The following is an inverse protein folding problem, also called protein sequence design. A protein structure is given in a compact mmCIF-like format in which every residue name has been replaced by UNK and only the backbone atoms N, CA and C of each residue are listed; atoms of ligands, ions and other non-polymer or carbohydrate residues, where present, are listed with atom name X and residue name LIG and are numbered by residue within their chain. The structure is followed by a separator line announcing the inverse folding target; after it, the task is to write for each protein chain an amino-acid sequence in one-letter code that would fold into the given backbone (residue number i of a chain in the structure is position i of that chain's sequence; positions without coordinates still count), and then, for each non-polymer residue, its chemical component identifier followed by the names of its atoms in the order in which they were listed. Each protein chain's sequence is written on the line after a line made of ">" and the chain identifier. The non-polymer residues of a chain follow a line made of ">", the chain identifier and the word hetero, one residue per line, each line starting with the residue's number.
data_IF_506220995559
#
_entry.id   IF_506220995559
#
_cell.length_a   1.000
_cell.length_b   1.000
_cell.length_c   1.000
_cell.angle_alpha   90.00
_cell.angle_beta   90.00
_cell.angle_gamma   90.00
#
_symmetry.space_group_name_H-M   'P 1'
#
loop_
_entity.id
_entity.type
_entity.pdbx_description
1 polymer ?
#
# COMPACT_ATOMS: atom_id res chain seq x y z
N UNK A 1 -18.03 -40.95 -30.42
CA UNK A 1 -19.06 -39.38 -29.85
C UNK A 1 -17.76 -38.49 -29.49
N UNK A 2 -17.36 -37.16 -30.04
CA UNK A 2 -16.81 -36.21 -29.78
C UNK A 2 -16.86 -35.66 -28.46
N UNK A 3 -15.79 -35.53 -27.76
CA UNK A 3 -15.72 -34.86 -26.72
C UNK A 3 -15.73 -33.43 -26.74
N UNK A 4 -16.88 -33.44 -26.34
CA UNK A 4 -16.85 -31.96 -25.90
C UNK A 4 -16.43 -30.95 -24.60
N UNK A 5 -15.15 -30.93 -25.42
CA UNK A 5 -14.54 -30.07 -24.01
C UNK A 5 -15.17 -28.38 -23.58
N UNK A 6 -16.48 -28.92 -22.39
CA UNK A 6 -17.08 -27.62 -21.80
C UNK A 6 -15.54 -26.77 -20.87
N UNK A 7 -14.86 -25.67 -21.29
CA UNK A 7 -14.11 -25.36 -20.53
C UNK A 7 -15.13 -24.20 -19.40
N UNK A 8 -14.71 -24.29 -18.31
CA UNK A 8 -16.07 -24.12 -17.22
C UNK A 8 -14.60 -23.24 -16.50
N UNK A 9 -15.16 -21.54 -16.52
CA UNK A 9 -14.39 -21.01 -15.67
C UNK A 9 -14.84 -20.38 -14.76
N UNK A 10 -14.26 -21.16 -13.61
CA UNK A 10 -14.99 -21.08 -12.24
C UNK A 10 -14.58 -19.83 -11.50
N UNK A 11 -13.59 -19.30 -11.82
CA UNK A 11 -13.10 -17.71 -11.37
C UNK A 11 -14.01 -16.47 -11.87
N UNK A 12 -14.40 -16.80 -13.46
CA UNK A 12 -15.54 -15.43 -13.92
C UNK A 12 -16.09 -16.17 -15.04
N UNK A 13 -17.18 -16.93 -14.44
CA UNK A 13 -18.35 -17.48 -15.57
C UNK A 13 -18.60 -16.05 -16.96
N UNK A 14 -18.40 -14.98 -16.74
CA UNK A 14 -19.01 -14.35 -17.64
C UNK A 14 -17.85 -13.25 -18.18
N UNK A 15 -16.80 -13.45 -18.02
CA UNK A 15 -15.61 -13.82 -18.80
C UNK A 15 -15.26 -11.84 -18.41
N UNK A 16 -16.29 -11.52 -17.85
CA UNK A 16 -15.49 -9.90 -17.25
C UNK A 16 -14.32 -9.74 -16.99
N UNK A 17 -13.50 -8.40 -17.77
CA UNK A 17 -12.45 -8.29 -17.65
C UNK A 17 -11.21 -7.71 -16.64
N UNK A 18 -12.33 -6.56 -16.01
CA UNK A 18 -12.83 -6.02 -14.89
C UNK A 18 -12.24 -6.95 -13.52
N UNK A 19 -12.64 -8.23 -13.33
CA UNK A 19 -12.64 -9.10 -12.02
C UNK A 19 -11.24 -9.52 -12.13
N UNK A 20 -10.25 -9.25 -13.67
CA UNK A 20 -9.04 -9.90 -13.66
C UNK A 20 -7.95 -8.59 -13.28
N UNK A 21 -8.17 -7.53 -14.03
CA UNK A 21 -7.04 -6.31 -14.06
C UNK A 21 -7.15 -5.20 -13.11
N UNK A 22 -8.04 -5.73 -12.70
CA UNK A 22 -8.49 -4.26 -11.37
C UNK A 22 -7.68 -5.21 -10.03
N UNK A 23 -8.24 -5.94 -9.60
CA UNK A 23 -7.19 -6.15 -8.76
C UNK A 23 -5.42 -6.20 -8.90
N UNK A 24 -5.09 -6.60 -10.00
CA UNK A 24 -3.82 -7.15 -10.65
C UNK A 24 -3.15 -5.31 -10.48
N UNK A 25 -3.72 -4.36 -11.02
CA UNK A 25 -3.57 -2.71 -11.02
C UNK A 25 -3.46 -2.46 -9.96
N UNK A 26 -4.75 -2.66 -8.77
CA UNK A 26 -4.83 -1.99 -7.28
C UNK A 26 -3.24 -2.40 -6.70
N UNK A 27 -3.10 -3.37 -6.72
CA UNK A 27 -2.15 -4.57 -6.00
C UNK A 27 -0.49 -3.37 -7.10
N UNK A 28 -0.36 -3.41 -8.07
CA UNK A 28 0.57 -2.62 -8.97
C UNK A 28 0.82 -0.75 -8.21
N UNK A 29 -0.62 -0.09 -8.42
CA UNK A 29 -0.75 1.28 -7.77
C UNK A 29 -0.13 0.64 -5.86
N UNK A 30 -0.97 0.04 -5.31
CA UNK A 30 -0.53 0.21 -3.75
C UNK A 30 0.88 -0.31 -3.64
N UNK A 31 1.71 -1.30 -4.60
CA UNK A 31 3.20 -1.00 -4.39
C UNK A 31 3.95 -0.22 -5.04
N UNK A 32 3.62 0.49 -5.71
CA UNK A 32 3.82 2.11 -5.76
C UNK A 32 3.99 3.19 -5.58
N UNK A 33 2.26 3.15 -4.16
CA UNK A 33 2.98 4.14 -3.78
C UNK A 33 3.74 4.21 -1.82
N UNK A 34 3.51 2.40 -1.64
CA UNK A 34 4.59 1.99 -0.83
C UNK A 34 5.28 2.01 -0.88
N UNK A 35 6.65 2.23 -1.90
CA UNK A 35 8.35 2.73 -2.75
C UNK A 35 8.21 3.57 -2.08
N UNK A 36 7.23 4.82 -2.80
CA UNK A 36 7.40 6.17 -2.29
C UNK A 36 7.18 6.53 -0.53
N UNK A 37 6.55 6.12 0.12
CA UNK A 37 6.14 6.42 0.84
C UNK A 37 7.44 5.99 2.07
N UNK A 38 8.13 4.60 1.80
CA UNK A 38 8.91 4.07 2.15
C UNK A 38 10.50 4.66 1.61
N UNK A 39 10.57 5.21 0.70
CA UNK A 39 11.64 6.21 0.16
C UNK A 39 11.64 7.42 0.64
N UNK A 40 10.46 7.99 1.19
CA UNK A 40 10.43 9.04 2.01
C UNK A 40 10.52 8.91 3.19
N UNK A 41 10.16 8.18 4.10
CA UNK A 41 10.27 7.73 4.79
C UNK A 41 11.92 7.14 5.91
N UNK A 42 13.20 6.61 4.88
CA UNK A 42 14.48 6.76 4.58
C UNK A 42 14.96 8.05 4.57
N UNK A 43 14.72 8.70 3.05
CA UNK A 43 14.94 9.78 3.05
C UNK A 43 15.04 10.71 4.25
N UNK A 44 13.77 10.59 4.88
CA UNK A 44 13.65 11.78 6.10
C UNK A 44 14.42 11.38 7.44
N UNK A 45 14.83 10.21 7.46
CA UNK A 45 15.55 9.66 8.15
C UNK A 45 17.46 9.86 8.40
N UNK A 46 17.46 10.34 7.08
CA UNK A 46 18.50 10.59 6.53
C UNK A 46 18.90 11.85 6.51
N UNK A 47 17.83 12.82 5.86
CA UNK A 47 17.78 14.20 6.49
C UNK A 47 17.39 14.74 8.16
N UNK A 48 17.11 14.23 8.64
CA UNK A 48 16.86 14.95 10.29
C UNK A 48 18.36 14.53 11.03
N UNK A 49 19.19 13.99 10.41
CA UNK A 49 20.54 14.38 11.50
C UNK A 49 20.33 14.36 12.77
N UNK A 50 19.38 12.58 13.40
CA UNK A 50 19.43 12.11 14.62
C UNK A 50 20.22 12.01 15.44
N UNK A 51 21.87 12.20 14.45
CA UNK A 51 22.77 11.54 15.66
C UNK A 51 23.13 12.81 16.04
N UNK A 52 22.99 14.21 16.10
CA UNK A 52 23.86 15.56 15.82
C UNK A 52 22.76 16.02 17.14
N UNK A 53 21.53 16.03 16.73
CA UNK A 53 20.36 16.80 17.73
C UNK A 53 20.19 15.71 19.15
N UNK A 54 20.40 14.60 19.30
CA UNK A 54 20.35 13.86 20.63
C UNK A 54 21.11 13.82 21.56
N UNK A 55 22.36 15.18 21.14
CA UNK A 55 23.63 15.11 22.08
C UNK A 55 23.06 16.42 22.80
N UNK A 56 21.85 16.98 22.60
CA UNK A 56 21.57 18.67 23.22
C UNK A 56 20.41 18.85 23.94
N UNK A 57 19.70 17.71 23.83
CA UNK A 57 17.87 17.93 24.34
C UNK A 57 17.88 16.19 25.35
N UNK A 58 16.87 16.85 26.02
CA UNK A 58 16.68 15.63 26.81
C UNK A 58 15.82 14.87 26.33
N UNK A 59 15.42 14.50 25.42
CA UNK A 59 14.16 13.77 24.70
C UNK A 59 14.71 12.49 24.26
N UNK A 60 13.96 11.42 24.66
CA UNK A 60 14.54 10.14 24.40
C UNK A 60 14.63 9.98 22.90
N UNK A 61 15.59 9.13 22.41
CA UNK A 61 15.61 8.86 20.93
C UNK A 61 14.03 7.79 20.33
N UNK A 62 13.52 7.06 20.96
CA UNK A 62 12.50 6.13 20.92
C UNK A 62 10.93 7.33 21.06
N UNK A 63 10.94 8.59 22.20
CA UNK A 63 10.24 9.24 21.98
C UNK A 63 9.66 10.06 20.32
N UNK A 64 10.80 10.23 20.13
CA UNK A 64 10.94 11.09 19.08
C UNK A 64 11.07 10.06 17.76
N UNK A 65 11.18 8.28 17.48
CA UNK A 65 11.07 8.18 16.65
C UNK A 65 9.53 7.94 16.91
N UNK A 66 9.06 7.37 17.83
CA UNK A 66 7.54 6.76 18.11
C UNK A 66 6.65 8.10 17.33
N UNK A 67 6.88 9.42 17.86
CA UNK A 67 6.26 10.48 17.11
C UNK A 67 6.28 10.60 15.60
N UNK A 68 7.74 9.90 14.78
CA UNK A 68 7.70 10.05 13.24
C UNK A 68 6.96 9.46 12.96
N UNK A 69 6.96 8.21 13.34
CA UNK A 69 6.43 6.82 12.84
C UNK A 69 5.15 6.77 12.81
N UNK A 70 4.43 7.55 13.96
CA UNK A 70 3.27 7.25 13.65
C UNK A 70 2.44 7.87 12.77
N UNK A 71 2.77 9.55 12.60
CA UNK A 71 2.10 9.65 11.00
C UNK A 71 2.35 8.86 9.82
N UNK A 72 3.30 8.28 9.71
CA UNK A 72 3.78 7.55 8.64
C UNK A 72 2.59 6.15 8.36
N UNK A 73 2.76 5.76 9.65
CA UNK A 73 1.61 4.75 9.48
C UNK A 73 0.12 5.06 9.58
N UNK A 74 -0.08 6.38 10.29
CA UNK A 74 -1.72 7.05 9.76
C UNK A 74 -2.18 6.97 8.09
N UNK A 75 -0.14 7.59 7.14
CA UNK A 75 -0.70 7.55 6.41
C UNK A 75 -0.84 6.58 5.40
N UNK A 76 -0.39 5.83 5.51
CA UNK A 76 -0.58 4.27 5.09
C UNK A 76 -1.47 3.16 5.24
N UNK A 77 -2.34 3.46 6.51
CA UNK A 77 -3.49 3.26 6.71
C UNK A 77 -4.58 3.93 5.53
N UNK A 78 -4.50 5.27 5.92
CA UNK A 78 -4.78 5.81 4.72
C UNK A 78 -5.40 5.48 3.45
N UNK A 79 -4.04 5.57 2.93
CA UNK A 79 -3.58 4.72 1.70
C UNK A 79 -4.52 3.67 1.38
N UNK A 80 -4.40 2.54 2.25
CA UNK A 80 -4.89 1.16 2.22
C UNK A 80 -6.15 1.42 2.34
N UNK A 81 -7.23 2.20 3.05
CA UNK A 81 -8.71 2.53 3.01
C UNK A 81 -9.13 3.12 1.78
N UNK A 82 -8.30 4.07 0.94
CA UNK A 82 -8.36 4.77 -0.23
C UNK A 82 -8.05 3.77 -1.54
N UNK A 83 -7.21 2.96 -1.51
CA UNK A 83 -6.88 1.85 -2.82
C UNK A 83 -8.15 0.88 -2.34
N UNK A 84 -8.55 0.22 -1.50
CA UNK A 84 -9.51 -0.58 -1.10
C UNK A 84 -10.82 -0.40 -1.58
N UNK A 85 -11.29 1.42 -0.74
CA UNK A 85 -12.35 1.99 -0.89
C UNK A 85 -13.01 2.14 -2.59
N UNK A 86 -11.20 2.84 -2.98
CA UNK A 86 -12.03 2.33 -4.85
C UNK A 86 -12.00 1.38 -5.60
N UNK A 87 -11.49 0.32 -5.04
CA UNK A 87 -11.70 -0.53 -5.40
C UNK A 87 -13.21 -1.12 -5.43
N UNK A 88 -13.83 -1.44 -4.37
CA UNK A 88 -15.53 -1.54 -3.79
C UNK A 88 -16.32 -0.83 -4.60
N UNK A 89 -15.97 0.29 -4.09
CA UNK A 89 -16.89 1.73 -4.70
C UNK A 89 -17.04 1.85 -5.92
N UNK A 90 -15.83 1.78 -6.84
CA UNK A 90 -16.04 2.15 -8.53
C UNK A 90 -16.07 0.98 -9.20
N UNK A 91 -15.47 -0.06 -8.42
CA UNK A 91 -15.49 -1.17 -9.44
C UNK A 91 -16.74 -2.52 -8.74
N UNK A 92 -17.17 -2.30 -7.60
CA UNK A 92 -17.71 -3.38 -7.40
C UNK A 92 -17.30 -4.75 -6.97
N UNK A 93 -15.77 -4.93 -7.09
CA UNK A 93 -14.81 -6.11 -6.86
C UNK A 93 -14.95 -6.23 -5.27
#
# INVERSE_FOLDING_TARGET
>A
MPLEARIRVWFNPELKSKNFIIPGLTGVIMMAICSVMTALSVSKEKESGTLEQLISTPITSLELLLGKLLPYLAVGLVDLALVVGAAVLIFDV
#
